data_IF_288277579792
#
_entry.id   IF_288277579792
#
_cell.length_a   1.000
_cell.length_b   1.000
_cell.length_c   1.000
_cell.angle_alpha   90.00
_cell.angle_beta   90.00
_cell.angle_gamma   90.00
#
_symmetry.space_group_name_H-M   'P 1'
#
loop_
_entity.id
_entity.type
_entity.pdbx_description
1 polymer ?
#
# COMPACT_ATOMS: atom_id res chain seq x y z
N UNK A 1 -10.67 -23.48 -37.43
CA UNK A 1 -9.48 -24.29 -36.73
C UNK A 1 -8.85 -23.25 -35.77
N UNK A 2 -8.62 -23.68 -34.48
CA UNK A 2 -8.82 -22.54 -33.37
C UNK A 2 -7.63 -21.07 -33.40
N UNK A 3 -7.73 -19.94 -33.39
CA UNK A 3 -7.36 -18.95 -32.74
C UNK A 3 -7.39 -18.49 -31.98
N UNK A 4 -7.70 -19.63 -30.08
CA UNK A 4 -7.94 -19.56 -29.05
C UNK A 4 -6.43 -19.33 -28.52
N UNK A 5 -6.08 -18.91 -27.11
CA UNK A 5 -5.39 -19.60 -26.16
C UNK A 5 -3.85 -19.30 -26.16
N UNK A 6 -3.73 -17.99 -26.90
CA UNK A 6 -2.12 -17.26 -26.19
C UNK A 6 -2.55 -15.90 -26.30
N UNK A 7 -3.27 -15.27 -25.47
CA UNK A 7 -3.31 -13.77 -24.82
C UNK A 7 -4.14 -13.69 -23.71
N UNK A 8 -4.07 -14.86 -22.45
CA UNK A 8 -4.31 -13.86 -21.28
C UNK A 8 -3.60 -15.21 -19.96
N UNK A 9 -2.12 -13.77 -20.38
CA UNK A 9 -1.00 -14.20 -18.70
C UNK A 9 -0.84 -12.69 -19.03
N UNK A 10 -2.16 -11.97 -18.43
CA UNK A 10 -1.72 -10.73 -17.53
C UNK A 10 -1.73 -11.57 -16.31
N UNK A 11 -0.27 -11.49 -15.97
CA UNK A 11 -0.32 -11.85 -14.29
C UNK A 11 -0.85 -10.83 -13.40
N UNK A 12 -2.00 -11.31 -12.66
CA UNK A 12 -3.02 -10.12 -11.97
C UNK A 12 -1.87 -9.76 -10.70
N UNK A 13 -1.52 -8.78 -10.75
CA UNK A 13 -0.61 -8.48 -9.80
C UNK A 13 -1.41 -8.73 -8.58
N UNK A 14 -1.41 -9.34 -7.60
CA UNK A 14 -2.03 -9.41 -6.32
C UNK A 14 -2.30 -7.99 -5.67
N UNK A 15 -3.49 -8.16 -5.32
CA UNK A 15 -4.03 -6.22 -4.69
C UNK A 15 -4.83 -6.95 -2.88
N UNK A 16 -4.75 -6.14 -2.95
CA UNK A 16 -5.20 -5.99 -1.17
C UNK A 16 -6.59 -4.65 -1.42
N UNK A 17 -7.50 -4.98 -0.99
CA UNK A 17 -8.45 -4.28 -0.82
C UNK A 17 -8.85 -3.59 0.78
N UNK A 18 -8.92 -2.71 0.95
CA UNK A 18 -8.32 -1.78 2.36
C UNK A 18 -9.44 -0.94 2.42
N UNK A 19 -10.57 -0.31 3.68
CA UNK A 19 -10.94 0.79 3.90
C UNK A 19 -10.44 1.85 4.77
N UNK A 20 -10.58 2.85 3.97
CA UNK A 20 -9.68 4.07 4.56
C UNK A 20 -10.62 5.33 4.63
N UNK A 21 -10.62 6.13 5.41
CA UNK A 21 -11.08 7.70 5.87
C UNK A 21 -9.61 8.50 5.51
N UNK A 22 -10.15 9.99 5.18
CA UNK A 22 -9.11 11.07 5.10
C UNK A 22 -7.83 10.88 5.91
N UNK A 23 -8.17 11.00 6.92
CA UNK A 23 -6.83 11.25 7.58
C UNK A 23 -5.84 9.69 7.48
N UNK A 24 -6.31 8.38 7.18
CA UNK A 24 -5.52 7.27 7.04
C UNK A 24 -4.90 7.07 5.82
N UNK A 25 -5.72 7.73 4.57
CA UNK A 25 -5.54 7.91 3.40
C UNK A 25 -4.24 9.04 3.45
N UNK A 26 -4.29 9.95 4.39
CA UNK A 26 -2.96 11.37 4.27
C UNK A 26 -1.84 10.26 4.96
N UNK A 27 -1.95 9.55 5.46
CA UNK A 27 -0.98 8.91 6.47
C UNK A 27 -0.25 8.55 6.17
N UNK A 28 -0.89 7.07 4.87
CA UNK A 28 -0.47 6.58 3.69
C UNK A 28 0.73 7.28 2.96
N UNK A 29 0.25 8.40 2.92
CA UNK A 29 0.73 9.32 1.74
C UNK A 29 2.31 9.85 2.37
N UNK A 30 1.54 10.36 3.59
CA UNK A 30 3.12 10.80 4.20
C UNK A 30 4.58 9.93 3.97
N UNK A 31 3.65 8.65 4.44
CA UNK A 31 4.99 7.28 4.69
C UNK A 31 5.64 7.07 3.09
N UNK A 32 4.83 7.00 2.22
CA UNK A 32 5.19 6.95 0.64
C UNK A 32 5.82 8.33 0.35
N UNK A 33 5.31 9.59 0.88
CA UNK A 33 6.28 10.87 0.60
C UNK A 33 7.82 10.70 1.31
N UNK A 34 8.33 10.17 2.24
CA UNK A 34 9.25 9.92 3.55
C UNK A 34 9.92 8.53 2.21
N UNK A 35 9.33 7.83 2.13
CA UNK A 35 9.93 6.91 1.02
C UNK A 35 10.43 7.18 -0.24
N UNK A 36 10.03 8.09 -0.96
CA UNK A 36 9.79 8.45 -2.58
C UNK A 36 11.18 9.41 -2.29
N UNK A 37 11.09 10.46 -0.96
CA UNK A 37 12.70 10.83 -0.24
C UNK A 37 14.13 10.58 -0.51
N UNK A 38 13.66 9.22 0.85
CA UNK A 38 14.78 8.16 0.90
C UNK A 38 15.31 7.33 -0.44
N UNK A 39 14.27 6.98 -1.51
CA UNK A 39 14.74 6.83 -2.07
C UNK A 39 15.74 7.21 -3.75
N UNK A 40 16.25 8.40 -3.47
CA UNK A 40 17.36 9.65 -3.94
C UNK A 40 18.66 9.17 -3.49
N UNK A 41 18.98 8.54 -2.29
CA UNK A 41 19.39 8.28 -1.34
C UNK A 41 20.56 6.90 -2.29
N UNK A 42 22.21 6.70 -2.60
CA UNK A 42 22.55 5.84 -2.38
C UNK A 42 22.39 4.69 -1.44
N UNK A 43 22.18 3.29 -1.63
CA UNK A 43 22.01 2.04 -1.18
C UNK A 43 20.69 1.82 -0.82
N UNK A 44 19.87 2.25 -1.54
CA UNK A 44 18.32 2.07 -0.63
C UNK A 44 17.74 0.39 -0.72
N UNK A 45 16.96 0.71 0.38
CA UNK A 45 16.57 -0.97 0.44
C UNK A 45 15.37 -1.54 -0.61
N UNK A 46 15.13 -2.19 -1.15
CA UNK A 46 14.10 -2.15 -2.13
C UNK A 46 13.06 -2.08 -1.60
N UNK A 47 12.22 -2.59 -0.11
CA UNK A 47 11.36 -2.22 0.10
C UNK A 47 10.65 -0.47 0.32
N UNK A 48 11.41 0.33 0.06
CA UNK A 48 11.30 1.21 0.09
C UNK A 48 11.50 1.77 -1.33
N UNK A 49 11.87 1.21 -2.75
CA UNK A 49 11.83 1.78 -3.72
C UNK A 49 10.41 0.90 -4.11
N UNK A 50 9.95 0.21 -3.76
CA UNK A 50 8.42 -0.15 -4.17
C UNK A 50 7.38 0.81 -3.09
N UNK A 51 8.07 1.56 -2.05
CA UNK A 51 7.08 2.10 -1.38
C UNK A 51 6.75 3.83 -2.27
N UNK A 52 8.04 4.10 -3.06
CA UNK A 52 8.51 5.38 -3.53
C UNK A 52 7.88 5.24 -5.00
N UNK A 53 7.85 4.15 -6.10
CA UNK A 53 7.28 3.72 -6.89
C UNK A 53 5.50 4.25 -6.57
N UNK A 54 4.95 3.57 -5.84
CA UNK A 54 3.96 3.57 -5.68
C UNK A 54 3.05 4.70 -5.35
N UNK A 55 3.86 5.87 -4.63
CA UNK A 55 3.61 7.35 -4.79
C UNK A 55 2.89 7.75 -5.59
N UNK A 56 3.07 7.93 -6.37
CA UNK A 56 2.46 9.24 -7.27
C UNK A 56 1.27 8.15 -7.84
N UNK A 57 0.73 7.14 -7.46
CA UNK A 57 -0.48 6.38 -7.91
C UNK A 57 -1.45 6.72 -7.09
N UNK A 58 -0.87 6.89 -5.69
CA UNK A 58 -1.51 7.13 -4.33
C UNK A 58 -1.65 8.57 -3.94
N UNK A 59 -1.10 9.16 -4.61
CA UNK A 59 -0.98 11.25 -4.25
C UNK A 59 -2.16 11.41 -5.32
N UNK A 60 -2.45 10.71 -6.73
CA UNK A 60 -3.76 11.04 -7.35
C UNK A 60 -5.11 10.94 -6.57
N UNK A 61 -4.67 9.54 -5.73
CA UNK A 61 -6.24 8.83 -5.03
C UNK A 61 -6.57 10.37 -4.08
N UNK A 62 -5.62 10.50 -2.96
CA UNK A 62 -5.71 11.41 -2.06
C UNK A 62 -6.54 13.02 -2.31
N UNK A 63 -5.89 13.42 -3.18
CA UNK A 63 -6.60 14.32 -3.75
C UNK A 63 -8.43 14.51 -3.85
N UNK A 64 -8.73 13.10 -4.32
CA UNK A 64 -10.59 12.83 -4.44
C UNK A 64 -10.59 13.22 -2.61
N UNK A 65 -9.97 13.58 -1.52
CA UNK A 65 -10.23 13.58 -0.41
C UNK A 65 -10.10 14.92 0.41
N UNK A 66 -9.43 15.68 -0.60
CA UNK A 66 -9.99 17.08 -0.87
C UNK A 66 -10.86 17.92 -1.19
N UNK A 67 -11.71 17.33 -1.69
CA UNK A 67 -12.58 17.76 -2.25
C UNK A 67 -13.91 17.71 -1.26
N UNK A 68 -14.45 18.89 -1.40
CA UNK A 68 -16.26 19.14 -0.31
C UNK A 68 -17.13 18.43 -0.55
N UNK A 69 -17.41 17.76 0.61
CA UNK A 69 -18.53 16.18 0.80
C UNK A 69 -17.27 14.73 0.60
N UNK A 70 -16.44 14.99 1.06
CA UNK A 70 -15.28 13.59 0.74
C UNK A 70 -14.89 13.58 2.09
N UNK A 71 -14.89 14.40 2.90
CA UNK A 71 -13.75 14.48 4.14
C UNK A 71 -14.46 13.13 4.96
N UNK A 72 -15.53 12.88 4.79
CA UNK A 72 -15.48 12.01 6.41
C UNK A 72 -16.06 10.87 5.37
N UNK A 73 -15.98 10.49 4.18
CA UNK A 73 -16.38 9.25 3.48
C UNK A 73 -15.27 8.32 3.61
N UNK A 74 -15.55 6.81 3.94
CA UNK A 74 -14.48 5.76 4.48
C UNK A 74 -14.79 5.24 2.68
N UNK A 75 -13.60 4.84 2.13
CA UNK A 75 -13.59 4.30 0.86
C UNK A 75 -12.84 3.23 0.67
N UNK A 76 -12.86 2.57 0.04
CA UNK A 76 -12.46 0.87 -0.20
C UNK A 76 -10.65 1.29 -1.07
N UNK A 77 -9.80 0.84 -1.05
CA UNK A 77 -9.07 1.71 -1.85
C UNK A 77 -8.22 -0.09 -2.14
N UNK A 78 -7.70 -0.10 -3.21
CA UNK A 78 -7.03 -1.06 -3.83
C UNK A 78 -5.55 -1.16 -4.05
N UNK A 79 -4.48 -1.61 -3.21
CA UNK A 79 -3.03 -1.37 -3.44
C UNK A 79 -2.81 -2.66 -3.52
N UNK A 80 -1.60 -2.74 -4.40
CA UNK A 80 -0.62 -4.18 -4.62
C UNK A 80 -0.42 -4.48 -3.38
N UNK A 81 -0.52 -6.31 -3.37
CA UNK A 81 0.11 -6.90 -2.31
C UNK A 81 1.47 -6.49 -1.42
N UNK A 82 2.59 -6.25 -2.46
CA UNK A 82 3.91 -5.69 -2.07
C UNK A 82 3.53 -5.03 -1.31
N UNK A 83 2.70 -3.63 -1.83
CA UNK A 83 2.82 -2.50 -0.62
C UNK A 83 1.77 -2.46 0.23
N UNK A 84 1.03 -3.08 0.26
CA UNK A 84 0.41 -3.94 1.39
C UNK A 84 1.49 -4.56 2.77
N UNK A 85 2.02 -5.13 2.76
CA UNK A 85 3.09 -6.35 3.21
C UNK A 85 4.44 -5.19 3.78
N UNK A 86 4.68 -3.85 3.14
CA UNK A 86 5.83 -3.74 3.25
C UNK A 86 4.86 -2.50 4.04
N UNK A 87 4.27 -1.48 3.99
CA UNK A 87 3.28 -0.71 4.66
C UNK A 87 2.72 -1.15 5.95
N UNK A 88 2.24 -2.48 6.11
CA UNK A 88 2.02 -3.08 7.41
C UNK A 88 3.18 -3.29 8.09
N UNK A 89 4.76 -3.70 7.57
CA UNK A 89 5.76 -3.43 8.41
C UNK A 89 6.37 -2.54 9.05
N UNK A 90 6.34 -1.21 8.46
CA UNK A 90 6.31 0.08 8.19
C UNK A 90 5.80 0.56 9.64
N UNK A 91 4.60 0.62 9.40
CA UNK A 91 3.67 0.62 10.10
C UNK A 91 3.90 0.12 11.57
N UNK A 92 4.04 -0.67 12.20
CA UNK A 92 4.57 -1.57 13.38
C UNK A 92 6.20 -1.03 14.10
N UNK A 93 6.33 0.25 13.19
CA UNK A 93 7.45 0.86 13.84
C UNK A 93 6.92 2.03 14.09
N UNK A 94 6.08 3.17 13.55
CA UNK A 94 5.47 4.01 13.18
C UNK A 94 4.87 4.78 15.11
N UNK A 95 4.99 5.68 15.32
CA UNK A 95 4.07 6.03 16.17
C UNK A 95 2.79 5.62 16.47
N UNK A 96 2.36 5.18 17.50
CA UNK A 96 1.46 4.55 17.48
C UNK A 96 -0.21 5.72 17.73
N UNK A 97 -0.22 6.05 16.45
CA UNK A 97 -1.87 7.34 16.26
C UNK A 97 -3.01 6.75 16.40
N UNK A 98 -4.22 7.23 16.38
CA UNK A 98 -5.05 5.94 15.75
C UNK A 98 -5.60 5.57 14.23
N UNK A 99 -4.70 6.73 13.61
CA UNK A 99 -5.13 6.46 12.18
C UNK A 99 -3.66 5.36 12.07
N UNK A 100 -2.98 5.49 12.42
CA UNK A 100 -2.00 3.94 12.24
C UNK A 100 -2.12 2.85 12.15
N UNK A 101 -2.69 2.97 14.01
CA UNK A 101 -3.41 1.78 14.39
C UNK A 101 -4.50 0.96 13.60
N UNK A 102 -4.91 1.98 13.50
CA UNK A 102 -6.59 1.18 12.27
C UNK A 102 -5.71 1.22 10.70
N UNK A 103 -4.77 1.46 10.49
CA UNK A 103 -4.27 0.97 8.80
C UNK A 103 -3.83 -0.28 9.21
N UNK A 104 -3.13 -0.47 10.40
CA UNK A 104 -2.44 -1.95 10.89
C UNK A 104 -3.12 -2.72 10.64
N UNK A 105 -4.37 -2.74 12.07
CA UNK A 105 -5.37 -3.47 11.88
C UNK A 105 -5.83 -4.13 10.65
N UNK A 106 -6.46 -3.43 9.94
CA UNK A 106 -7.20 -3.33 8.49
C UNK A 106 -6.00 -4.61 7.67
N UNK A 107 -4.97 -3.80 7.58
CA UNK A 107 -3.64 -4.25 7.22
C UNK A 107 -3.87 -6.05 8.11
N UNK A 108 -3.36 -6.30 9.13
CA UNK A 108 -3.43 -7.41 9.58
C UNK A 108 -4.85 -8.35 9.44
N UNK A 109 -5.56 -8.21 9.68
CA UNK A 109 -6.94 -9.29 9.09
C UNK A 109 -6.69 -9.22 7.40
N UNK A 110 -6.53 -8.48 7.02
CA UNK A 110 -6.62 -8.73 5.10
C UNK A 110 -5.75 -9.64 5.04
N UNK A 111 -4.45 -9.41 5.52
CA UNK A 111 -2.80 -10.34 5.02
C UNK A 111 -3.69 -11.37 5.64
N UNK A 112 -3.95 -11.47 7.03
CA UNK A 112 -3.87 -12.77 7.79
C UNK A 112 -5.02 -13.99 7.00
N UNK A 113 -6.31 -13.05 6.43
CA UNK A 113 -7.47 -13.48 5.73
C UNK A 113 -6.92 -14.25 4.71
N UNK A 114 -5.77 -13.75 3.54
CA UNK A 114 -4.87 -14.00 2.10
C UNK A 114 -4.23 -15.05 2.64
N UNK A 115 -4.19 -15.68 3.78
CA UNK A 115 -2.50 -16.21 3.99
C UNK A 115 -1.25 -15.73 3.95
N UNK A 116 -1.36 -14.45 3.79
CA UNK A 116 -0.14 -13.98 3.56
C UNK A 116 0.16 -12.64 4.46
N UNK A 117 0.41 -13.06 5.82
CA UNK A 117 0.76 -12.40 6.84
C UNK A 117 2.23 -12.75 6.44
N UNK A 118 3.18 -11.21 6.59
CA UNK A 118 4.55 -11.48 6.00
C UNK A 118 4.90 -11.93 7.33
N UNK A 119 6.12 -13.15 7.07
CA UNK A 119 7.22 -13.32 7.51
C UNK A 119 8.33 -12.85 7.04
N UNK A 120 9.25 -11.75 7.67
CA UNK A 120 9.84 -10.74 7.20
C UNK A 120 10.92 -10.92 8.04
N UNK A 121 12.43 -10.37 8.08
CA UNK A 121 12.52 -9.91 6.76
C UNK A 121 12.66 -11.03 5.44
N UNK A 122 12.45 -9.99 3.99
CA UNK A 122 12.53 -10.90 2.71
C UNK A 122 13.95 -10.07 2.20
N UNK A 123 14.84 -11.87 2.20
CA UNK A 123 15.90 -11.21 1.76
C UNK A 123 15.94 -12.02 0.49
N UNK A 124 16.12 -10.74 -0.38
CA UNK A 124 15.69 -11.31 -2.19
C UNK A 124 17.21 -11.98 -2.61
N UNK A 125 17.16 -13.43 -2.91
CA UNK A 125 18.09 -14.20 -3.12
C UNK A 125 18.33 -13.81 -4.63
#
# INVERSE_FOLDING_TARGET
MDHGTALRMVSLVPVVKIKLGKFEVLTILRILGEALQIAQKENVRVETLILAEFYLSWYKRSLSYELPGHQHQIKQQTIPLSVARVLHYRLRFEPATAHTQSILSNLDQILVNMGRRPDYPITIN
#
